data_IF_237226630103
#
_entry.id   IF_237226630103
#
_cell.length_a   1.000
_cell.length_b   1.000
_cell.length_c   1.000
_cell.angle_alpha   90.00
_cell.angle_beta   90.00
_cell.angle_gamma   90.00
#
_symmetry.space_group_name_H-M   'P 1'
#
loop_
_entity.id
_entity.type
_entity.pdbx_description
1 polymer ?
#
# COMPACT_ATOMS: atom_id res chain seq x y z
N UNK A 1 77.01 -20.79 9.37
CA UNK A 1 75.95 -22.14 9.37
C UNK A 1 74.65 -21.21 9.81
N UNK A 2 73.99 -20.37 8.88
CA UNK A 2 73.06 -19.37 9.51
C UNK A 2 71.76 -20.07 9.04
N UNK A 3 71.03 -20.84 9.78
CA UNK A 3 69.63 -21.20 9.94
C UNK A 3 68.48 -19.85 9.65
N UNK A 4 68.14 -19.85 8.40
CA UNK A 4 67.32 -18.52 7.93
C UNK A 4 65.78 -18.97 8.45
N UNK A 5 65.30 -18.40 9.63
CA UNK A 5 63.76 -18.94 10.43
C UNK A 5 62.72 -17.92 9.35
N UNK A 6 62.50 -18.48 8.09
CA UNK A 6 61.84 -17.88 7.07
C UNK A 6 60.05 -18.39 6.91
N UNK A 7 59.89 -19.52 7.90
CA UNK A 7 58.71 -20.48 7.49
C UNK A 7 57.56 -19.75 8.84
N UNK A 8 57.71 -18.87 9.54
CA UNK A 8 56.98 -18.22 10.18
C UNK A 8 55.37 -17.35 9.74
N UNK A 9 55.61 -16.58 8.90
CA UNK A 9 54.66 -15.56 7.88
C UNK A 9 54.13 -16.43 7.17
N UNK A 10 53.94 -17.52 6.56
CA UNK A 10 53.12 -18.34 5.39
C UNK A 10 51.63 -18.79 5.65
N UNK A 11 51.56 -19.28 7.18
CA UNK A 11 50.48 -20.37 7.85
C UNK A 11 49.62 -19.49 8.39
N UNK A 12 49.73 -18.20 8.94
CA UNK A 12 49.01 -17.34 9.34
C UNK A 12 48.35 -16.62 8.23
N UNK A 13 48.64 -16.30 7.37
CA UNK A 13 47.73 -15.37 6.63
C UNK A 13 46.40 -16.25 5.85
N UNK A 14 46.68 -17.33 5.79
CA UNK A 14 45.19 -18.03 5.54
C UNK A 14 44.16 -18.11 6.77
N UNK A 15 44.87 -18.32 7.96
CA UNK A 15 43.38 -18.47 9.08
C UNK A 15 43.00 -17.07 9.64
N UNK A 16 43.53 -15.90 9.58
CA UNK A 16 43.13 -14.70 8.94
C UNK A 16 42.10 -14.26 8.09
N UNK A 17 42.39 -14.89 6.85
CA UNK A 17 42.06 -14.32 5.56
C UNK A 17 40.25 -15.05 5.82
N UNK A 18 40.61 -16.98 6.74
CA UNK A 18 39.32 -17.60 6.27
C UNK A 18 38.35 -17.13 7.86
N UNK A 19 39.30 -16.76 8.69
CA UNK A 19 38.06 -16.05 10.54
C UNK A 19 37.72 -14.34 9.94
N UNK A 20 38.18 -13.69 9.15
CA UNK A 20 37.50 -13.03 8.20
C UNK A 20 36.26 -12.84 7.54
N UNK A 21 36.68 -13.60 6.94
CA UNK A 21 35.93 -14.21 5.79
C UNK A 21 34.05 -14.95 6.43
N UNK A 22 34.58 -15.55 7.67
CA UNK A 22 33.37 -16.07 8.50
C UNK A 22 33.04 -14.75 9.05
N UNK A 23 33.62 -13.77 9.62
CA UNK A 23 32.59 -12.79 10.53
C UNK A 23 32.17 -11.96 9.53
N UNK A 24 32.26 -11.97 8.47
CA UNK A 24 31.69 -10.84 7.47
C UNK A 24 30.36 -11.87 6.45
N UNK A 25 30.56 -12.78 6.53
CA UNK A 25 29.72 -13.87 6.42
C UNK A 25 28.23 -13.68 7.67
N UNK A 26 28.91 -13.88 8.91
CA UNK A 26 27.94 -14.02 9.96
C UNK A 26 26.85 -12.49 9.75
N UNK A 27 27.99 -11.37 9.51
CA UNK A 27 27.17 -9.98 9.88
C UNK A 27 26.36 -9.80 8.73
N UNK A 28 26.82 -10.00 7.58
CA UNK A 28 25.87 -10.19 6.19
C UNK A 28 24.40 -11.10 6.67
N UNK A 29 24.73 -12.10 7.05
CA UNK A 29 23.56 -12.82 7.25
C UNK A 29 22.68 -12.37 8.75
N UNK A 30 22.77 -11.64 9.74
CA UNK A 30 22.47 -11.24 10.65
C UNK A 30 21.73 -9.38 10.23
N UNK A 31 22.07 -8.97 9.30
CA UNK A 31 21.70 -7.92 8.61
C UNK A 31 20.41 -7.83 7.51
N UNK A 32 20.23 -9.72 6.72
CA UNK A 32 19.57 -10.01 5.76
C UNK A 32 18.47 -10.51 6.58
N UNK A 33 18.43 -11.10 7.91
CA UNK A 33 17.56 -11.78 8.36
C UNK A 33 16.58 -10.33 9.37
N UNK A 34 17.67 -9.25 10.13
CA UNK A 34 16.74 -7.94 10.33
C UNK A 34 16.55 -7.47 9.39
N UNK A 35 16.56 -6.90 8.27
CA UNK A 35 16.04 -6.64 6.88
C UNK A 35 14.40 -7.25 6.73
N UNK A 36 14.61 -8.74 6.71
CA UNK A 36 13.45 -9.66 6.04
C UNK A 36 12.12 -9.75 7.30
N UNK A 37 12.61 -9.29 9.15
CA UNK A 37 12.00 -9.42 9.62
C UNK A 37 11.13 -7.83 9.39
N UNK A 38 11.85 -6.44 9.67
CA UNK A 38 11.61 -5.55 9.50
C UNK A 38 10.61 -4.80 8.05
N UNK A 39 10.91 -5.53 6.66
CA UNK A 39 9.58 -5.49 5.92
C UNK A 39 8.79 -5.35 5.75
N UNK A 40 8.14 -6.26 6.31
CA UNK A 40 6.04 -6.58 6.76
C UNK A 40 5.54 -5.16 7.39
N UNK A 41 6.30 -4.79 8.37
CA UNK A 41 6.22 -3.58 9.22
C UNK A 41 6.14 -2.11 8.23
N UNK A 42 7.00 -2.23 7.52
CA UNK A 42 7.25 -0.89 6.26
C UNK A 42 6.57 -1.10 5.40
N UNK A 43 5.96 -2.09 4.54
CA UNK A 43 4.87 -2.63 3.88
C UNK A 43 3.49 -2.15 4.22
N UNK A 44 3.31 -2.14 5.51
CA UNK A 44 2.13 -2.23 6.37
C UNK A 44 1.99 -0.62 6.60
N UNK A 45 3.06 -0.04 7.18
CA UNK A 45 3.15 0.91 7.59
C UNK A 45 3.01 2.03 6.22
N UNK A 46 3.52 1.74 5.31
CA UNK A 46 2.74 2.23 3.45
C UNK A 46 1.95 2.15 3.57
N UNK A 47 1.14 1.38 3.12
CA UNK A 47 -0.04 1.19 2.62
C UNK A 47 -1.40 1.70 4.03
N UNK A 48 -0.96 1.67 4.77
CA UNK A 48 -1.74 1.88 6.16
C UNK A 48 -1.89 3.66 6.03
N UNK A 49 -0.48 4.31 5.40
CA UNK A 49 -0.14 5.53 5.24
C UNK A 49 -1.24 6.52 3.94
N UNK A 50 -1.17 5.41 2.69
CA UNK A 50 -1.59 5.50 1.66
C UNK A 50 -3.44 5.59 1.97
N UNK A 51 -3.57 4.54 2.49
CA UNK A 51 -4.87 4.42 2.94
C UNK A 51 -5.42 5.67 3.84
N UNK A 52 -4.92 5.99 4.75
CA UNK A 52 -5.48 7.21 5.53
C UNK A 52 -5.52 8.54 4.96
N UNK A 53 -4.48 8.74 3.68
CA UNK A 53 -4.61 10.10 2.80
C UNK A 53 -5.98 9.93 2.07
N UNK A 54 -5.92 8.49 1.57
CA UNK A 54 -6.93 8.76 0.58
C UNK A 54 -8.34 8.45 1.59
N UNK A 55 -8.36 8.34 2.80
CA UNK A 55 -9.25 8.44 3.52
C UNK A 55 -9.97 9.92 3.72
N UNK A 56 -8.84 10.64 4.12
CA UNK A 56 -9.02 12.13 4.26
C UNK A 56 -9.27 13.09 3.13
N UNK A 57 -8.46 12.86 1.98
CA UNK A 57 -9.19 12.84 0.72
C UNK A 57 -10.56 12.71 0.61
N UNK A 58 -10.96 11.87 0.72
CA UNK A 58 -12.69 11.48 0.57
C UNK A 58 -13.26 11.99 1.91
N UNK A 59 -13.25 12.03 2.89
CA UNK A 59 -14.03 12.95 3.41
C UNK A 59 -14.17 14.36 3.21
N UNK A 60 -12.82 14.99 2.67
CA UNK A 60 -12.96 16.27 2.05
C UNK A 60 -13.79 16.76 1.05
N UNK A 61 -13.73 15.42 0.36
CA UNK A 61 -14.72 15.35 -1.26
C UNK A 61 -16.27 15.54 -1.24
N UNK A 62 -16.26 14.80 0.74
CA UNK A 62 -17.50 14.52 1.16
C UNK A 62 -18.56 15.93 1.98
N UNK A 63 -17.35 16.62 1.99
CA UNK A 63 -17.46 18.14 2.26
C UNK A 63 -18.10 19.21 1.48
N UNK A 64 -17.36 18.58 0.26
CA UNK A 64 -18.00 19.68 -1.03
C UNK A 64 -19.67 19.30 -1.87
N UNK A 65 -19.72 20.48 -2.80
CA UNK A 65 -21.22 19.86 -3.44
C UNK A 65 -21.10 18.36 -4.31
N UNK A 66 -22.11 17.56 -4.18
CA UNK A 66 -21.52 16.82 -5.64
C UNK A 66 -21.97 17.17 -6.67
N UNK A 67 -21.48 16.59 -8.07
CA UNK A 67 -22.01 16.32 -8.99
C UNK A 67 -23.41 15.85 -9.56
N UNK A 68 -24.45 16.59 -9.88
CA UNK A 68 -25.52 15.93 -10.35
C UNK A 68 -25.54 15.12 -11.92
N UNK A 69 -25.25 13.79 -11.85
CA UNK A 69 -25.43 13.23 -13.20
C UNK A 69 -26.56 12.81 -14.11
N UNK A 70 -27.33 13.52 -13.67
CA UNK A 70 -28.74 13.61 -14.27
C UNK A 70 -28.70 14.43 -15.48
N UNK A 71 -28.09 15.91 -14.93
CA UNK A 71 -27.68 17.02 -15.39
C UNK A 71 -26.70 17.54 -16.01
N UNK A 72 -26.74 16.97 -17.54
CA UNK A 72 -25.83 17.37 -18.14
C UNK A 72 -25.04 19.00 -18.63
N UNK A 73 -25.69 19.84 -17.75
CA UNK A 73 -24.96 20.94 -17.99
C UNK A 73 -24.64 21.28 -16.85
N UNK A 74 -24.63 20.20 -15.50
CA UNK A 74 -23.50 20.37 -13.99
C UNK A 74 -22.97 20.55 -14.14
N UNK A 75 -22.01 21.99 -13.65
CA UNK A 75 -20.69 21.87 -13.35
C UNK A 75 -20.08 20.62 -13.09
N UNK A 76 -18.79 20.41 -13.18
CA UNK A 76 -17.87 19.24 -12.57
C UNK A 76 -18.10 19.29 -11.01
N UNK A 77 -17.98 18.09 -10.76
CA UNK A 77 -18.25 17.86 -9.09
C UNK A 77 -16.45 17.97 -8.61
N UNK A 78 -16.42 17.84 -7.06
CA UNK A 78 -15.52 17.73 -6.49
C UNK A 78 -14.71 16.39 -6.86
N UNK A 79 -13.21 16.78 -7.60
CA UNK A 79 -12.86 15.51 -7.97
C UNK A 79 -11.09 15.32 -7.47
N UNK A 80 -11.09 14.27 -7.05
CA UNK A 80 -9.28 13.86 -6.88
C UNK A 80 -8.77 13.16 -7.35
N UNK A 81 -7.63 12.84 -7.79
CA UNK A 81 -6.92 11.91 -8.07
C UNK A 81 -6.06 11.37 -7.52
N UNK A 82 -5.99 10.53 -6.72
CA UNK A 82 -5.57 9.88 -5.57
C UNK A 82 -4.10 8.61 -6.28
N UNK A 83 -2.99 9.14 -6.10
CA UNK A 83 -1.66 7.78 -6.17
C UNK A 83 -1.43 6.85 -5.46
N UNK A 84 -1.58 5.86 -6.03
CA UNK A 84 -1.36 4.63 -4.87
C UNK A 84 0.04 4.00 -5.57
N UNK A 85 1.16 3.30 -4.45
CA UNK A 85 2.51 2.92 -4.66
C UNK A 85 2.09 1.84 -3.90
N UNK A 86 1.56 0.80 -4.20
CA UNK A 86 1.50 -0.43 -3.10
C UNK A 86 2.45 -1.65 -3.49
N UNK A 87 2.80 -2.05 -2.10
CA UNK A 87 3.90 -3.14 -1.88
C UNK A 87 3.61 -4.03 -2.35
N UNK A 88 4.60 -5.03 -2.64
CA UNK A 88 4.70 -6.63 -3.50
C UNK A 88 3.81 -7.16 -2.30
N UNK A 89 4.24 -7.21 -1.05
CA UNK A 89 3.06 -7.80 0.13
C UNK A 89 1.64 -7.33 0.26
N UNK A 90 1.40 -6.03 -0.53
CA UNK A 90 -0.09 -5.89 -0.73
C UNK A 90 -0.95 -6.72 -1.07
N UNK A 91 -1.91 -7.49 -0.16
CA UNK A 91 -2.80 -8.47 -1.05
C UNK A 91 -4.05 -8.20 -1.41
N UNK A 92 -3.87 -6.96 -1.02
CA UNK A 92 -5.54 -5.85 -1.69
C UNK A 92 -5.57 -4.43 -0.98
N UNK A 93 -6.01 -3.71 -1.65
CA UNK A 93 -6.73 -2.57 -1.40
C UNK A 93 -7.94 -1.99 -1.87
N UNK A 94 -9.28 -1.91 -1.24
CA UNK A 94 -10.48 -2.05 -1.70
C UNK A 94 -11.40 -1.09 -1.15
N UNK A 95 -12.54 -0.33 -1.96
CA UNK A 95 -13.42 0.72 -1.50
C UNK A 95 -14.43 -0.12 -1.18
N UNK A 96 -15.00 0.31 0.07
CA UNK A 96 -16.70 0.03 -0.04
C UNK A 96 -17.08 -1.63 0.25
N UNK A 97 -15.91 -2.23 0.35
CA UNK A 97 -16.15 -3.78 0.19
C UNK A 97 -14.71 -4.64 0.86
N UNK A 98 -15.37 -5.22 1.36
CA UNK A 98 -14.50 -6.35 1.83
C UNK A 98 -14.13 -7.81 1.09
N UNK A 99 -12.98 -7.88 0.65
CA UNK A 99 -13.30 -8.90 -0.31
C UNK A 99 -12.85 -10.25 0.58
N UNK A 100 -12.09 -10.54 1.46
CA UNK A 100 -12.42 -11.95 2.57
C UNK A 100 -13.48 -12.12 2.95
N UNK A 101 -14.79 -11.31 3.53
CA UNK A 101 -15.91 -11.72 3.55
C UNK A 101 -16.73 -12.10 2.82
N UNK A 102 -16.38 -11.29 1.14
CA UNK A 102 -17.75 -10.84 0.09
C UNK A 102 -18.82 -10.02 0.30
N UNK A 103 -18.35 -8.99 1.83
CA UNK A 103 -19.24 -8.30 2.27
C UNK A 103 -18.30 -7.00 2.44
N UNK A 104 -19.07 -6.38 3.80
CA UNK A 104 -18.54 -4.78 4.26
C UNK A 104 -19.37 -3.78 4.06
N UNK A 105 -19.00 -2.93 4.78
CA UNK A 105 -19.52 -1.52 4.94
C UNK A 105 -19.06 -0.49 3.36
N UNK A 106 -19.44 -0.30 3.39
CA UNK A 106 -19.99 0.82 1.49
C UNK A 106 -19.21 1.69 1.92
N UNK A 107 -19.10 2.90 3.31
CA UNK A 107 -17.92 3.74 3.59
C UNK A 107 -16.87 3.52 4.35
N UNK A 108 -16.48 2.60 3.61
CA UNK A 108 -14.91 2.07 4.44
C UNK A 108 -13.70 1.30 3.16
N UNK A 109 -12.48 1.78 3.96
CA UNK A 109 -11.76 1.01 3.03
C UNK A 109 -10.96 -0.09 3.52
N UNK A 110 -10.46 -0.83 3.21
CA UNK A 110 -10.14 -2.26 3.32
C UNK A 110 -8.38 -2.34 2.72
N UNK A 111 -7.75 -2.98 3.63
CA UNK A 111 -6.76 -3.31 3.00
C UNK A 111 -6.30 -4.55 3.46
N UNK A 112 -5.19 -5.68 3.20
CA UNK A 112 -4.56 -6.13 3.61
C UNK A 112 -3.15 -6.47 3.28
N UNK A 113 -1.69 -6.86 3.83
CA UNK A 113 -0.55 -6.62 3.70
C UNK A 113 -0.47 -7.93 4.23
N UNK A 114 0.66 -8.78 3.65
CA UNK A 114 1.19 -10.24 4.06
C UNK A 114 0.36 -10.45 5.23
N UNK A 115 -1.35 -10.23 4.88
CA UNK A 115 -1.77 -11.81 6.00
C UNK A 115 -2.52 -10.30 7.28
N UNK A 116 -2.08 -9.36 7.39
CA UNK A 116 -2.71 -8.23 8.82
C UNK A 116 -3.31 -7.39 7.44
N UNK A 117 -4.58 -7.73 8.30
CA UNK A 117 -5.66 -6.80 7.41
C UNK A 117 -6.20 -5.54 8.54
N UNK A 118 -6.67 -4.56 8.07
CA UNK A 118 -7.34 -3.43 8.58
C UNK A 118 -8.35 -2.82 7.76
N UNK A 119 -8.75 -1.73 7.79
CA UNK A 119 -10.12 -1.40 7.69
C UNK A 119 -10.26 0.09 8.43
N UNK A 120 -10.26 1.23 7.24
CA UNK A 120 -10.61 2.42 7.43
C UNK A 120 -11.91 3.15 7.60
N UNK A 121 -12.32 3.65 8.28
CA UNK A 121 -14.02 4.57 7.60
C UNK A 121 -13.54 5.22 7.14
N UNK A 122 -13.98 5.90 6.82
CA UNK A 122 -13.81 7.44 5.49
C UNK A 122 -15.75 8.14 6.28
N UNK A 123 -16.77 7.77 5.95
CA UNK A 123 -18.26 7.61 6.58
C UNK A 123 -18.97 6.77 6.43
N UNK A 124 -19.79 6.85 7.84
CA UNK A 124 -20.64 5.99 7.64
C UNK A 124 -21.55 5.82 6.66
N UNK A 125 -21.88 7.19 6.24
CA UNK A 125 -23.45 7.77 5.29
C UNK A 125 -22.31 7.15 3.86
N UNK A 126 -21.34 7.24 3.54
CA UNK A 126 -20.70 7.27 2.22
C UNK A 126 -21.30 5.97 1.97
N UNK A 127 -20.92 5.77 0.04
CA UNK A 127 -20.50 4.43 -0.49
C UNK A 127 -19.46 4.85 -1.58
N UNK A 128 -18.73 3.79 -1.93
CA UNK A 128 -17.91 4.15 -3.14
C UNK A 128 -18.60 3.13 -4.17
N UNK A 129 -18.51 3.87 -5.23
CA UNK A 129 -19.06 2.25 -6.51
C UNK A 129 -18.54 3.09 -7.62
N UNK A 130 -17.83 1.98 -8.65
CA UNK A 130 -17.11 2.02 -9.72
C UNK A 130 -18.52 3.11 -10.95
N UNK A 131 -18.01 2.87 -11.94
CA UNK A 131 -18.66 2.93 -12.79
C UNK A 131 -19.44 1.98 -14.21
N UNK A 132 -18.86 0.78 -13.73
CA UNK A 132 -19.13 0.20 -14.47
C UNK A 132 -19.86 -1.29 -13.48
N UNK A 133 -20.07 -0.26 -12.07
CA UNK A 133 -20.66 -0.92 -10.97
C UNK A 133 -19.87 -2.30 -10.15
N UNK A 134 -18.64 -2.21 -10.95
CA UNK A 134 -17.86 -3.36 -10.55
C UNK A 134 -17.30 -2.84 -9.17
N UNK A 135 -16.21 -3.94 -8.43
CA UNK A 135 -15.78 -3.42 -7.08
C UNK A 135 -14.28 -2.82 -7.31
N UNK A 136 -14.31 -2.01 -6.90
CA UNK A 136 -12.84 -1.58 -6.72
C UNK A 136 -11.82 -1.89 -6.12
N UNK A 137 -11.02 -2.97 -6.57
CA UNK A 137 -9.44 -3.58 -6.28
C UNK A 137 -8.36 -3.47 -6.53
N UNK A 138 -7.64 -3.08 -5.89
CA UNK A 138 -6.25 -2.75 -6.12
C UNK A 138 -5.68 -4.07 -5.19
N UNK A 139 -4.12 -4.01 -6.31
CA UNK A 139 -3.25 -5.30 -6.03
C UNK A 139 -2.09 -4.17 -5.85
N UNK A 140 -0.96 -5.37 -5.36
CA UNK A 140 0.36 -4.58 -5.29
C UNK A 140 0.66 -4.21 -7.33
N UNK A 141 1.29 -2.79 -6.86
CA UNK A 141 1.47 -2.01 -7.74
C UNK A 141 0.84 -0.40 -8.11
N UNK A 142 1.54 0.38 -9.45
CA UNK A 142 1.15 1.76 -9.36
C UNK A 142 -0.41 1.59 -9.76
N UNK A 143 -0.76 2.71 -9.46
CA UNK A 143 -2.43 2.89 -10.07
C UNK A 143 -2.97 4.61 -9.58
N UNK A 144 -3.54 4.94 -10.29
CA UNK A 144 -4.19 6.55 -10.31
C UNK A 144 -5.55 6.24 -9.88
N UNK A 145 -6.06 6.11 -9.23
CA UNK A 145 -7.51 6.45 -9.27
C UNK A 145 -8.06 8.04 -9.43
N UNK A 146 -9.22 8.47 -10.25
CA UNK A 146 -10.01 9.58 -10.08
C UNK A 146 -10.97 9.40 -9.08
N UNK A 147 -11.31 10.17 -8.06
CA UNK A 147 -12.54 9.59 -7.22
C UNK A 147 -13.38 11.14 -7.09
N UNK A 148 -14.91 10.94 -7.46
CA UNK A 148 -15.40 11.92 -7.24
C UNK A 148 -16.56 11.77 -6.83
N UNK A 149 -17.11 13.28 -5.99
CA UNK A 149 -18.29 13.22 -5.27
C UNK A 149 -19.33 13.49 -6.52
N UNK A 150 -20.44 12.44 -6.53
CA UNK A 150 -21.60 12.50 -7.02
C UNK A 150 -22.86 12.21 -6.43
N UNK A 151 -23.73 12.91 -7.28
CA UNK A 151 -25.39 12.90 -6.87
C UNK A 151 -26.20 12.27 -8.07
N UNK A 152 -26.92 10.71 -7.96
CA UNK A 152 -27.61 10.07 -9.18
C UNK A 152 -29.03 10.58 -8.71
N UNK A 153 -29.73 10.26 -10.06
CA UNK A 153 -30.94 11.05 -9.91
C UNK A 153 -32.20 10.60 -8.94
N UNK A 154 -31.84 9.72 -8.13
CA UNK A 154 -32.77 9.52 -7.32
C UNK A 154 -32.03 10.50 -5.69
N UNK A 155 -31.32 11.13 -5.92
CA UNK A 155 -31.24 11.56 -4.70
C UNK A 155 -29.65 11.26 -4.19
N UNK A 156 -29.59 9.88 -4.00
CA UNK A 156 -28.48 9.32 -3.59
C UNK A 156 -26.72 9.79 -3.95
N UNK A 157 -25.63 9.98 -2.93
CA UNK A 157 -24.59 10.51 -3.27
C UNK A 157 -23.96 9.30 -2.95
N UNK A 158 -22.77 9.33 -3.61
CA UNK A 158 -21.33 8.15 -3.19
C UNK A 158 -20.43 9.41 -3.84
N UNK A 159 -19.01 8.31 -3.96
CA UNK A 159 -18.07 8.25 -4.06
C UNK A 159 -17.96 7.61 -5.54
N UNK A 160 -17.92 8.06 -6.59
CA UNK A 160 -17.45 6.94 -7.89
C UNK A 160 -16.24 7.31 -7.87
N UNK A 161 -15.92 5.80 -7.79
CA UNK A 161 -13.94 6.10 -8.08
C UNK A 161 -13.79 5.12 -9.43
N UNK A 162 -12.68 5.68 -10.12
CA UNK A 162 -12.80 5.08 -11.75
C UNK A 162 -11.12 4.95 -11.55
N UNK A 163 -10.71 4.04 -12.10
CA UNK A 163 -9.30 3.87 -12.32
C UNK A 163 -9.01 3.94 -13.90
N UNK A 164 -7.69 5.27 -13.51
CA UNK A 164 -6.65 5.00 -14.81
C UNK A 164 -5.66 3.79 -14.84
N UNK A 165 -5.63 2.99 -15.35
CA UNK A 165 -5.04 1.94 -15.15
C UNK A 165 -3.47 2.36 -15.61
#
# INVERSE_FOLDING_TARGET
MARTDDDVGADSLPVGLVATTIVVAILVALVALGIADALPAVELASVDRQAGTAADDCRFLLSLAPRHLDDPGAPPGAMRIMHFDLPEGTEYLSFGFDPDTGGGHEGMIYYKVRGSKKALVVDERASFRSPDGSQTLLRSGSYDLQVEYVCDALGRRYLLVSGAQ
#
